data_IF_794746207620
#
_entry.id   IF_794746207620
#
_cell.length_a   1.000
_cell.length_b   1.000
_cell.length_c   1.000
_cell.angle_alpha   90.00
_cell.angle_beta   90.00
_cell.angle_gamma   90.00
#
_symmetry.space_group_name_H-M   'P 1'
#
loop_
_entity.id
_entity.type
_entity.pdbx_description
1 polymer ?
#
# COMPACT_ATOMS: atom_id res chain seq x y z
N UNK A 1 10.02 3.70 -12.50
CA UNK A 1 8.71 2.83 -12.54
C UNK A 1 9.11 2.23 -13.69
N UNK A 2 8.58 0.57 -13.67
CA UNK A 2 8.86 0.03 -14.52
C UNK A 2 6.95 0.16 -15.35
N UNK A 3 6.56 1.19 -15.97
CA UNK A 3 6.03 0.78 -16.91
C UNK A 3 5.67 -0.64 -17.81
N UNK A 4 4.95 -1.72 -16.97
CA UNK A 4 4.39 -3.09 -17.17
C UNK A 4 3.54 -2.84 -18.95
N UNK A 5 4.56 -2.15 -19.84
CA UNK A 5 3.77 -2.30 -21.35
C UNK A 5 2.99 -3.59 -21.19
N UNK A 6 1.35 -3.76 -21.44
CA UNK A 6 1.08 -5.10 -22.21
C UNK A 6 1.20 -5.04 -23.58
N UNK A 7 2.42 -5.77 -23.89
CA UNK A 7 2.54 -5.92 -24.91
C UNK A 7 1.35 -7.15 -25.48
N UNK A 8 0.25 -6.37 -26.55
CA UNK A 8 -0.75 -7.00 -27.21
C UNK A 8 0.21 -8.65 -28.11
N UNK A 9 0.11 -9.62 -27.59
CA UNK A 9 0.67 -10.20 -28.31
C UNK A 9 -0.19 -10.77 -29.43
N UNK A 10 0.53 -10.31 -30.51
CA UNK A 10 -0.26 -10.88 -31.86
C UNK A 10 0.06 -12.40 -32.29
N UNK A 11 -1.15 -13.25 -32.17
CA UNK A 11 -1.67 -14.28 -32.11
C UNK A 11 -1.37 -15.08 -33.97
N UNK A 12 -1.63 -13.97 -34.65
CA UNK A 12 -1.06 -14.30 -36.12
C UNK A 12 -0.47 -15.27 -36.80
N UNK A 13 -0.48 -16.40 -37.31
CA UNK A 13 0.71 -17.40 -37.61
C UNK A 13 1.20 -18.51 -36.58
N UNK A 14 0.87 -18.02 -35.18
CA UNK A 14 1.18 -19.49 -34.58
C UNK A 14 0.52 -20.53 -34.43
N UNK A 15 1.18 -21.86 -34.19
CA UNK A 15 0.62 -23.04 -34.23
C UNK A 15 -0.48 -23.13 -33.03
N UNK A 16 -1.24 -24.29 -33.06
CA UNK A 16 -2.31 -24.31 -31.95
C UNK A 16 -1.19 -24.93 -30.71
N UNK A 17 -0.71 -25.48 -30.35
CA UNK A 17 0.65 -25.80 -29.62
C UNK A 17 1.02 -24.22 -28.56
N UNK A 18 1.53 -23.37 -29.36
CA UNK A 18 2.04 -21.97 -29.03
C UNK A 18 1.19 -21.19 -28.47
N UNK A 19 -0.02 -21.33 -29.37
CA UNK A 19 -1.26 -20.40 -28.31
C UNK A 19 -1.67 -21.33 -26.81
N UNK A 20 -1.99 -22.63 -27.06
CA UNK A 20 -2.11 -22.80 -25.73
C UNK A 20 -0.79 -22.37 -24.53
N UNK A 21 0.10 -22.94 -24.86
CA UNK A 21 1.52 -22.17 -24.05
C UNK A 21 1.19 -21.39 -23.69
N UNK A 22 0.88 -20.22 -24.51
CA UNK A 22 0.70 -18.60 -24.14
C UNK A 22 -0.47 -18.83 -23.57
N UNK A 23 -1.68 -19.12 -23.50
CA UNK A 23 -2.92 -19.15 -22.37
C UNK A 23 -2.20 -19.43 -21.17
N UNK A 24 -1.83 -20.99 -20.98
CA UNK A 24 -1.32 -21.40 -19.76
C UNK A 24 -0.25 -20.31 -18.82
N UNK A 25 0.39 -19.83 -20.00
CA UNK A 25 1.52 -18.66 -19.14
C UNK A 25 0.57 -17.16 -18.64
N UNK A 26 -0.41 -17.36 -19.89
CA UNK A 26 -0.74 -15.85 -19.10
C UNK A 26 -1.92 -15.94 -18.06
N UNK A 27 -2.36 -17.49 -17.47
CA UNK A 27 -3.21 -17.87 -16.79
C UNK A 27 -2.60 -18.12 -15.42
N UNK A 28 -1.26 -18.58 -15.23
CA UNK A 28 -0.28 -19.17 -14.44
C UNK A 28 0.25 -17.60 -13.75
N UNK A 29 0.72 -16.50 -14.97
CA UNK A 29 1.05 -15.42 -14.23
C UNK A 29 -0.17 -14.07 -13.99
N UNK A 30 -1.01 -14.10 -13.73
CA UNK A 30 -2.41 -13.65 -13.43
C UNK A 30 -2.31 -13.06 -12.51
N UNK A 31 -2.11 -11.92 -11.94
CA UNK A 31 -1.20 -10.87 -10.53
C UNK A 31 -2.63 -11.97 -9.67
N UNK A 32 -2.22 -12.71 -8.33
CA UNK A 32 -3.12 -12.85 -7.57
C UNK A 32 -3.87 -11.86 -6.64
N UNK A 33 -5.02 -12.11 -6.98
CA UNK A 33 -6.21 -11.39 -5.99
C UNK A 33 -5.71 -11.21 -4.58
N UNK A 34 -5.34 -12.02 -3.97
CA UNK A 34 -4.97 -11.76 -3.05
C UNK A 34 -3.59 -11.05 -2.18
N UNK A 35 -2.75 -10.73 -3.41
CA UNK A 35 -1.20 -10.31 -3.55
C UNK A 35 -1.73 -8.66 -2.40
N UNK A 36 -1.08 -8.95 -1.20
CA UNK A 36 -0.81 -7.20 -0.36
C UNK A 36 -0.34 -6.70 -1.30
N UNK A 37 -0.79 -5.65 -1.99
CA UNK A 37 0.12 -4.10 -1.96
C UNK A 37 0.33 -3.52 -0.94
N UNK A 38 1.45 -3.45 -1.09
CA UNK A 38 2.09 -2.80 -0.26
C UNK A 38 2.01 -1.44 -0.16
N UNK A 39 2.54 -0.98 -0.92
CA UNK A 39 3.68 -0.06 -1.70
C UNK A 39 1.90 0.71 -3.12
N UNK A 40 1.01 1.33 -2.48
CA UNK A 40 0.31 2.13 -3.48
C UNK A 40 0.86 3.41 -2.78
N UNK A 41 -0.15 3.99 -4.12
CA UNK A 41 0.04 6.02 -4.17
C UNK A 41 -0.65 6.38 -2.77
N UNK A 42 -1.95 5.57 -2.61
CA UNK A 42 -2.85 5.75 -0.79
C UNK A 42 -1.83 5.74 0.13
N UNK A 43 -1.33 4.69 0.33
CA UNK A 43 -0.66 4.01 1.73
C UNK A 43 0.88 5.11 1.90
N UNK A 44 1.65 5.22 0.64
CA UNK A 44 2.94 6.23 0.63
C UNK A 44 2.03 7.72 1.28
N UNK A 45 1.33 8.30 0.37
CA UNK A 45 0.83 9.62 0.87
C UNK A 45 0.51 9.40 2.81
N UNK A 46 -0.26 8.38 3.17
CA UNK A 46 0.05 8.29 4.48
C UNK A 46 0.94 7.75 5.42
N UNK A 47 1.59 7.23 4.67
CA UNK A 47 3.00 7.56 5.52
C UNK A 47 3.53 8.52 5.85
N UNK A 48 4.11 9.41 4.73
CA UNK A 48 4.38 10.51 5.09
C UNK A 48 3.70 11.40 5.97
N UNK A 49 1.99 11.24 6.03
CA UNK A 49 1.26 12.33 6.93
C UNK A 49 1.40 11.48 8.40
N UNK A 50 1.81 10.08 8.63
CA UNK A 50 2.28 9.63 9.18
C UNK A 50 3.19 10.56 10.52
N UNK A 51 4.36 10.90 9.83
CA UNK A 51 5.69 11.48 10.40
C UNK A 51 4.97 13.23 10.28
N UNK A 52 4.50 13.65 9.59
CA UNK A 52 3.51 15.42 9.65
C UNK A 52 2.75 15.73 10.32
N UNK A 53 1.83 14.73 10.18
CA UNK A 53 0.35 15.23 11.01
C UNK A 53 -0.25 13.88 11.42
N UNK A 54 -0.19 13.27 12.66
CA UNK A 54 -0.24 11.90 12.82
C UNK A 54 -1.62 12.10 13.37
N UNK A 55 -2.92 12.76 13.67
CA UNK A 55 -4.01 12.80 13.52
C UNK A 55 -4.26 13.02 12.20
N UNK A 56 -4.28 13.51 11.26
CA UNK A 56 -4.30 13.43 9.86
C UNK A 56 -4.35 12.10 8.93
N UNK A 57 -3.25 10.88 9.94
CA UNK A 57 -3.32 9.88 9.22
C UNK A 57 -3.66 8.85 9.69
N UNK A 58 -4.20 9.22 11.04
CA UNK A 58 -5.22 8.05 11.71
C UNK A 58 -6.53 8.13 10.80
N UNK A 59 -7.39 9.44 10.68
CA UNK A 59 -8.47 9.95 10.04
C UNK A 59 -8.20 8.86 8.49
N UNK A 60 -6.99 9.12 7.26
CA UNK A 60 -6.88 7.95 6.93
C UNK A 60 -6.95 6.69 6.59
N UNK A 61 -5.84 6.26 7.49
CA UNK A 61 -6.58 5.29 7.84
C UNK A 61 -7.41 4.66 8.51
N UNK A 62 -8.59 4.99 8.75
CA UNK A 62 -9.51 4.43 9.15
C UNK A 62 -10.82 4.83 8.13
N UNK A 63 -10.34 5.63 6.86
CA UNK A 63 -11.48 5.58 6.75
C UNK A 63 -11.78 5.02 5.80
N UNK A 64 -13.58 4.41 5.55
CA UNK A 64 -13.86 3.54 4.74
C UNK A 64 -13.24 2.99 3.42
N UNK A 65 -12.59 4.28 2.78
CA UNK A 65 -11.94 3.91 1.13
C UNK A 65 -10.83 3.27 1.06
N UNK A 66 -9.97 2.96 2.60
CA UNK A 66 -8.67 3.03 2.82
C UNK A 66 -8.50 1.54 2.52
N UNK A 67 -7.04 1.31 1.53
CA UNK A 67 -6.65 0.10 0.63
C UNK A 67 -5.57 -0.05 2.10
N UNK A 68 -5.30 0.22 2.90
CA UNK A 68 -4.81 -1.22 4.02
C UNK A 68 -5.51 -1.96 4.19
N UNK A 69 -5.15 -3.00 4.54
CA UNK A 69 -5.50 -4.25 5.07
C UNK A 69 -5.65 -4.64 6.55
N UNK A 70 -6.48 -5.28 7.13
CA UNK A 70 -6.81 -5.10 8.97
C UNK A 70 -5.82 -4.60 9.68
N UNK A 71 -4.64 -5.77 9.68
CA UNK A 71 -3.40 -5.95 9.90
C UNK A 71 -2.83 -4.19 9.87
N UNK A 72 -2.49 -4.27 8.42
CA UNK A 72 -1.54 -2.51 8.26
C UNK A 72 -2.38 -1.57 8.83
N UNK A 73 -3.80 -1.45 9.51
CA UNK A 73 -4.52 -0.43 9.61
C UNK A 73 -4.03 -0.50 11.11
N UNK A 74 -4.45 -1.10 12.03
CA UNK A 74 -3.81 -1.90 13.61
C UNK A 74 -2.37 -1.26 13.50
N UNK A 75 -1.37 -1.97 12.55
CA UNK A 75 0.32 -1.23 12.93
C UNK A 75 0.71 0.07 12.45
N UNK A 76 -0.42 0.65 11.66
CA UNK A 76 0.05 1.93 11.41
C UNK A 76 -0.78 2.88 12.80
N UNK A 77 -1.87 2.66 12.82
CA UNK A 77 -2.39 3.12 14.22
C UNK A 77 -1.82 3.61 15.27
N UNK A 78 -0.52 1.84 15.57
CA UNK A 78 -0.03 2.03 16.58
C UNK A 78 0.82 3.16 16.46
N UNK A 79 2.02 2.66 15.36
CA UNK A 79 3.00 4.15 14.74
C UNK A 79 2.36 5.61 15.06
N UNK A 80 1.27 5.77 14.66
CA UNK A 80 0.66 7.29 15.06
C UNK A 80 0.80 7.65 16.35
N UNK A 81 -0.20 6.69 16.95
CA UNK A 81 -0.09 7.33 18.31
C UNK A 81 1.01 6.93 19.22
N UNK A 82 1.96 6.61 18.45
CA UNK A 82 3.73 6.40 19.62
C UNK A 82 4.11 7.66 18.79
N UNK A 83 4.02 8.25 17.95
CA UNK A 83 4.37 9.54 17.50
C UNK A 83 3.97 10.47 18.21
N UNK A 84 2.31 10.39 18.08
CA UNK A 84 1.34 11.86 19.34
C UNK A 84 1.90 12.04 20.45
N UNK A 85 2.22 10.43 20.70
CA UNK A 85 2.73 10.59 23.05
C UNK A 85 3.96 11.05 22.47
N UNK A 86 4.97 10.79 21.36
CA UNK A 86 6.01 11.02 21.59
C UNK A 86 6.67 12.77 21.79
N UNK A 87 5.22 12.99 20.96
CA UNK A 87 5.02 14.73 20.62
C UNK A 87 4.81 15.88 22.08
N UNK A 88 3.34 14.66 22.29
CA UNK A 88 3.09 15.26 23.52
C UNK A 88 4.14 15.31 24.77
N UNK A 89 4.82 14.39 24.84
CA UNK A 89 5.68 13.86 25.84
C UNK A 89 7.15 15.47 25.74
N UNK A 90 7.31 15.21 24.72
CA UNK A 90 8.35 16.45 24.18
C UNK A 90 8.08 18.30 24.38
N UNK A 91 6.45 18.33 24.45
CA UNK A 91 6.12 19.65 24.41
C UNK A 91 6.03 19.50 26.15
N UNK A 92 5.52 18.90 27.01
CA UNK A 92 5.45 18.52 28.48
C UNK A 92 6.50 19.03 28.62
N UNK A 93 7.70 18.55 28.81
CA UNK A 93 9.08 18.51 29.00
C UNK A 93 9.60 20.27 28.46
N UNK A 94 9.13 20.43 26.86
CA UNK A 94 9.50 21.94 27.13
C UNK A 94 8.76 22.59 27.84
N UNK A 95 7.52 22.54 28.44
CA UNK A 95 6.88 23.98 28.85
C UNK A 95 7.17 23.32 30.31
N UNK A 96 7.97 22.67 30.80
CA UNK A 96 8.62 22.17 31.83
C UNK A 96 7.19 21.50 33.24
N UNK A 97 6.46 21.30 32.58
CA UNK A 97 4.89 20.35 33.31
C UNK A 97 5.61 19.25 33.88
N UNK A 98 6.24 18.64 33.48
CA UNK A 98 7.12 17.22 33.96
C UNK A 98 8.58 17.31 33.69
#
# INVERSE_FOLDING_TARGET
>A
MASKVKKKQNLQGLTEQQKHIIKLRNELNKPDPHQVKAFTLYKIITYVFNVLFPPYALYRIWCKKSEFTKIERYAQSVVAVTILCMFVLLQLERYKII
#
